data_IF_492503707973
#
_entry.id   IF_492503707973
#
_cell.length_a   1.000
_cell.length_b   1.000
_cell.length_c   1.000
_cell.angle_alpha   90.00
_cell.angle_beta   90.00
_cell.angle_gamma   90.00
#
_symmetry.space_group_name_H-M   'P 1'
#
loop_
_entity.id
_entity.type
_entity.pdbx_description
1 polymer ?
#
# COMPACT_ATOMS: atom_id res chain seq x y z
N UNK A 1 -9.24 0.00 3.30
CA UNK A 1 -8.28 -1.27 2.81
C UNK A 1 -6.84 -0.43 3.28
N UNK A 2 -6.39 -1.50 3.78
CA UNK A 2 -4.79 -1.21 4.16
C UNK A 2 -3.17 -0.71 2.92
N UNK A 3 -2.66 -0.27 3.13
CA UNK A 3 -1.61 0.07 2.24
C UNK A 3 -0.88 -1.29 1.60
N UNK A 4 -0.51 -2.00 2.78
CA UNK A 4 -0.41 -3.34 2.72
C UNK A 4 -0.93 -4.26 1.98
N UNK A 5 -2.20 -4.32 1.15
CA UNK A 5 -3.16 -4.43 0.47
C UNK A 5 -2.32 -4.47 -1.35
N UNK A 6 -2.03 -3.61 -1.35
CA UNK A 6 -1.24 -3.10 -2.66
C UNK A 6 -0.20 -4.03 -2.92
N UNK A 7 0.20 -4.99 -1.91
CA UNK A 7 1.65 -5.87 -1.94
C UNK A 7 0.78 -7.14 -2.63
N UNK A 8 -0.63 -7.52 -2.66
CA UNK A 8 -0.91 -8.45 -3.26
C UNK A 8 -2.00 -8.81 -4.58
N UNK A 9 -2.87 -7.26 -4.37
CA UNK A 9 -3.67 -6.80 -5.29
C UNK A 9 -3.16 -6.62 -6.56
N UNK A 10 -3.88 -7.78 -7.37
CA UNK A 10 -3.71 -6.97 -8.77
C UNK A 10 -5.14 -7.14 -9.58
N UNK A 11 -5.05 -6.68 -10.60
CA UNK A 11 -6.33 -6.60 -11.75
C UNK A 11 -7.22 -8.30 -11.87
N UNK A 12 -8.13 -8.13 -11.55
CA UNK A 12 -8.83 -9.79 -11.92
C UNK A 12 -8.84 -9.89 -13.25
N UNK A 13 -8.77 -9.60 -14.19
CA UNK A 13 -8.71 -9.31 -15.38
C UNK A 13 -7.42 -9.75 -16.57
N UNK A 14 -6.65 -9.32 -15.91
CA UNK A 14 -5.54 -8.98 -16.70
C UNK A 14 -4.00 -9.43 -15.51
N UNK A 15 -4.21 -9.78 -14.38
CA UNK A 15 -3.25 -9.57 -13.25
C UNK A 15 -2.14 -8.32 -13.32
N UNK A 16 -2.68 -7.61 -13.89
CA UNK A 16 -1.57 -5.99 -13.71
C UNK A 16 -1.79 -5.40 -12.62
N UNK A 17 -0.85 -4.85 -11.88
CA UNK A 17 -0.73 -3.76 -10.74
C UNK A 17 -2.23 -2.54 -11.00
N UNK A 18 -2.37 -1.86 -9.67
CA UNK A 18 -3.22 -0.81 -9.67
C UNK A 18 -2.51 0.14 -9.34
N UNK A 19 -2.74 1.81 -9.87
CA UNK A 19 -2.62 2.60 -9.41
C UNK A 19 -3.50 3.20 -8.44
N UNK A 20 -3.67 3.96 -7.33
CA UNK A 20 -4.82 4.35 -6.19
C UNK A 20 -4.59 5.42 -6.64
N UNK A 21 -5.97 5.85 -6.47
CA UNK A 21 -6.60 7.30 -5.64
C UNK A 21 -7.46 7.69 -4.42
N UNK A 22 -7.13 8.03 -4.01
CA UNK A 22 -7.49 8.18 -2.43
C UNK A 22 -8.41 9.43 -2.25
N UNK A 23 -9.72 9.51 -1.53
CA UNK A 23 -10.32 10.50 -1.52
C UNK A 23 -10.62 10.94 0.15
N UNK A 24 -10.82 9.47 0.76
CA UNK A 24 -10.61 9.26 2.20
C UNK A 24 -10.06 8.31 2.70
N UNK A 25 -8.80 9.29 3.82
CA UNK A 25 -7.63 8.16 4.34
C UNK A 25 -8.32 8.19 5.83
N UNK A 26 -7.70 7.47 6.38
CA UNK A 26 -7.93 7.32 8.14
C UNK A 26 -6.60 6.48 8.66
N UNK A 27 -6.24 6.80 9.58
CA UNK A 27 -5.05 6.25 10.38
C UNK A 27 -6.17 5.38 11.98
N UNK A 28 -5.70 4.48 11.42
CA UNK A 28 -5.97 3.38 12.81
C UNK A 28 -4.84 3.64 13.76
N UNK A 29 -5.37 2.98 15.03
CA UNK A 29 -4.53 3.69 16.63
C UNK A 29 -4.82 1.89 17.55
N UNK A 30 -3.63 0.76 17.19
CA UNK A 30 -4.08 -0.31 18.12
C UNK A 30 -2.80 -0.79 17.93
N UNK A 31 -2.03 -1.04 19.15
CA UNK A 31 -0.65 -1.55 19.64
C UNK A 31 -0.74 -3.22 19.56
N UNK A 32 0.46 -3.28 19.07
CA UNK A 32 1.01 -4.94 17.94
C UNK A 32 2.13 -4.96 18.52
N UNK A 33 2.49 -5.97 19.20
CA UNK A 33 3.59 -6.07 19.57
C UNK A 33 4.94 -6.78 18.70
N UNK A 34 3.93 -7.61 17.54
CA UNK A 34 4.75 -8.05 15.99
C UNK A 34 5.01 -7.44 15.35
N UNK A 35 5.05 -6.05 15.28
CA UNK A 35 5.28 -5.19 13.68
C UNK A 35 6.46 -5.31 12.86
N UNK A 36 7.65 -5.55 13.17
CA UNK A 36 9.05 -6.09 13.35
C UNK A 36 8.14 -6.91 11.60
N UNK A 37 7.72 -8.18 12.79
CA UNK A 37 7.52 -9.31 11.79
C UNK A 37 5.94 -8.82 10.59
N UNK A 38 5.36 -8.50 10.74
CA UNK A 38 4.48 -8.24 9.84
C UNK A 38 4.65 -7.22 8.83
N UNK A 39 5.90 -6.28 9.07
CA UNK A 39 6.95 -5.14 8.22
C UNK A 39 7.54 -6.07 7.77
N UNK A 40 8.01 -7.11 7.83
CA UNK A 40 9.00 -8.14 7.30
C UNK A 40 8.32 -9.07 6.14
N UNK A 41 7.32 -9.27 6.51
CA UNK A 41 6.40 -10.59 5.98
C UNK A 41 5.69 -9.20 5.16
N UNK A 42 5.80 -8.39 4.42
CA UNK A 42 5.54 -7.34 3.50
C UNK A 42 6.54 -7.39 2.59
N UNK A 43 7.44 -6.29 3.02
CA UNK A 43 8.63 -6.22 1.99
C UNK A 43 9.56 -7.37 1.73
N UNK A 44 9.42 -8.37 2.26
CA UNK A 44 9.92 -9.80 1.54
C UNK A 44 9.09 -9.37 0.47
N UNK A 45 8.02 -9.73 0.08
CA UNK A 45 7.27 -10.22 -0.91
C UNK A 45 6.80 -8.54 -2.18
N UNK A 46 7.03 -7.87 -1.61
CA UNK A 46 6.34 -6.22 -2.01
C UNK A 46 7.31 -5.91 -3.03
N UNK A 47 7.41 -5.21 -4.00
CA UNK A 47 7.72 -4.33 -4.89
C UNK A 47 7.63 -2.93 -4.40
N UNK A 48 8.58 -2.39 -3.59
CA UNK A 48 8.77 -0.65 -2.93
C UNK A 48 8.66 0.11 -4.19
N UNK A 49 8.48 -0.28 -5.26
CA UNK A 49 8.50 1.07 -6.36
C UNK A 49 6.53 1.17 -6.53
N UNK A 50 6.40 0.12 -6.24
CA UNK A 50 4.87 -0.11 -6.64
C UNK A 50 4.25 0.36 -5.72
N UNK A 51 4.54 0.15 -4.59
CA UNK A 51 3.94 0.85 -3.40
C UNK A 51 3.94 2.15 -3.31
N UNK A 52 5.03 2.96 -2.97
CA UNK A 52 5.65 4.29 -3.37
C UNK A 52 4.49 4.97 -4.70
N UNK A 53 4.93 4.29 -5.93
CA UNK A 53 4.09 5.36 -6.84
C UNK A 53 2.47 5.42 -6.23
N UNK A 54 1.92 4.09 -6.02
CA UNK A 54 0.34 4.29 -5.40
C UNK A 54 0.39 4.87 -4.23
N UNK A 55 0.87 5.19 -3.45
CA UNK A 55 1.14 6.23 -2.23
C UNK A 55 1.28 7.70 -2.97
N UNK A 56 2.01 8.16 -3.89
CA UNK A 56 2.45 9.20 -4.34
C UNK A 56 1.08 9.75 -5.26
N UNK A 57 0.74 8.92 -5.76
CA UNK A 57 -0.61 8.89 -6.60
C UNK A 57 -2.17 9.36 -5.68
N UNK A 58 -2.05 8.55 -4.72
CA UNK A 58 -2.96 8.87 -3.73
C UNK A 58 -2.74 9.93 -2.36
N UNK A 59 -1.24 10.57 -2.70
CA UNK A 59 -1.03 11.66 -1.69
C UNK A 59 -1.33 10.91 -0.19
N UNK A 60 -0.58 10.10 -0.30
CA UNK A 60 -0.30 9.61 1.05
C UNK A 60 1.33 9.42 1.37
N UNK A 61 1.50 10.54 2.71
CA UNK A 61 2.49 10.38 3.35
C UNK A 61 3.37 8.92 3.19
N UNK A 62 4.52 8.95 2.72
CA UNK A 62 5.56 7.35 2.91
C UNK A 62 6.97 8.01 3.99
N UNK A 63 7.71 7.27 4.33
CA UNK A 63 8.70 7.35 5.25
C UNK A 63 9.95 7.87 4.17
N UNK A 64 10.35 9.44 4.84
CA UNK A 64 11.11 10.09 3.68
C UNK A 64 12.05 9.67 3.42
N UNK A 65 12.97 8.82 3.90
CA UNK A 65 14.13 7.72 3.82
C UNK A 65 14.19 7.56 2.43
N UNK A 66 12.66 6.86 2.36
CA UNK A 66 12.38 5.89 1.35
C UNK A 66 12.07 6.63 0.05
N UNK A 67 11.25 7.43 0.14
CA UNK A 67 10.68 8.72 -0.55
C UNK A 67 11.20 8.89 -2.18
N UNK A 68 12.71 8.39 -2.63
CA UNK A 68 13.33 8.57 -3.78
C UNK A 68 14.11 7.07 -3.51
N UNK A 69 14.06 5.94 -2.88
CA UNK A 69 14.43 5.04 -3.23
C UNK A 69 14.71 4.26 -4.05
N UNK A 70 15.99 4.12 -4.40
CA UNK A 70 15.89 3.65 -5.95
C UNK A 70 15.84 2.21 -6.26
N UNK A 71 15.41 1.50 -5.15
CA UNK A 71 15.38 0.10 -5.22
C UNK A 71 13.94 -0.63 -4.94
N UNK A 72 13.35 -1.65 -5.74
CA UNK A 72 12.27 -2.35 -5.45
C UNK A 72 12.31 -2.98 -4.12
N UNK A 73 13.33 -3.80 -3.55
CA UNK A 73 13.15 -4.25 -2.25
C UNK A 73 14.23 -3.08 -1.37
N UNK A 74 13.15 -3.41 -0.10
CA UNK A 74 13.95 -2.84 0.99
C UNK A 74 14.41 -4.27 2.06
N UNK A 75 15.71 -4.51 2.34
CA UNK A 75 15.66 -5.46 3.41
C UNK A 75 15.09 -5.17 5.12
N UNK A 76 14.29 -6.16 5.43
CA UNK A 76 13.43 -5.55 6.26
C UNK A 76 14.61 -5.94 7.82
N UNK A 77 15.83 -6.29 7.81
CA UNK A 77 16.78 -7.44 8.50
C UNK A 77 17.22 -5.66 8.92
N UNK A 78 18.09 -4.87 7.72
CA UNK A 78 18.36 -3.63 7.69
C UNK A 78 17.78 -2.40 8.44
N UNK A 79 16.68 -2.44 8.62
CA UNK A 79 15.40 -1.63 9.21
C UNK A 79 16.27 -1.62 11.07
N UNK A 80 16.18 0.07 11.37
CA UNK A 80 16.10 0.23 12.75
C UNK A 80 14.67 -0.18 13.27
N UNK A 81 14.07 0.38 14.69
CA UNK A 81 13.32 0.40 15.41
C UNK A 81 12.27 1.29 14.63
N UNK A 82 12.47 2.50 14.78
CA UNK A 82 12.07 4.00 14.47
C UNK A 82 11.88 3.56 12.82
N UNK A 83 12.17 2.96 11.88
CA UNK A 83 11.74 2.56 10.62
C UNK A 83 10.77 1.76 10.49
N UNK A 84 10.82 0.83 11.04
CA UNK A 84 10.47 -0.28 11.32
C UNK A 84 8.60 0.46 11.82
N UNK A 85 9.04 1.24 13.02
CA UNK A 85 7.52 1.99 13.37
C UNK A 85 6.78 2.64 12.33
N UNK A 86 7.51 3.46 11.49
CA UNK A 86 7.47 4.27 9.97
C UNK A 86 6.64 3.58 9.10
N UNK A 87 7.00 2.42 8.59
CA UNK A 87 7.11 1.34 7.79
C UNK A 87 5.29 0.65 8.31
N UNK A 88 5.59 0.63 9.55
CA UNK A 88 4.49 -0.31 10.01
C UNK A 88 2.77 0.26 10.29
N UNK A 89 3.00 1.89 10.81
CA UNK A 89 2.41 2.88 10.26
C UNK A 89 1.95 2.69 8.82
N UNK A 90 2.41 3.09 7.56
CA UNK A 90 2.20 2.97 6.34
C UNK A 90 1.17 1.80 6.10
N UNK A 91 1.83 1.01 6.44
CA UNK A 91 1.35 -0.50 5.79
C UNK A 91 -0.05 -1.60 6.48
N UNK A 92 -0.07 -0.79 7.53
CA UNK A 92 -1.17 -1.61 8.71
C UNK A 92 -1.74 -0.73 9.42
N UNK A 93 -1.24 0.57 9.32
CA UNK A 93 -2.50 1.99 10.16
C UNK A 93 -2.89 2.87 9.27
N UNK A 94 -2.39 2.98 8.33
CA UNK A 94 -3.23 3.94 7.31
C UNK A 94 -4.33 3.03 6.28
N UNK A 95 -5.56 3.31 6.20
CA UNK A 95 -6.26 2.74 5.66
C UNK A 95 -7.38 3.87 4.56
N UNK A 96 -6.87 3.51 3.40
CA UNK A 96 -7.91 4.29 2.15
C UNK A 96 -9.85 3.56 2.89
N UNK A 97 -10.10 4.35 3.11
CA UNK A 97 -11.63 4.74 3.69
C UNK A 97 -12.19 4.55 1.89
N UNK A 98 -12.21 5.77 1.03
CA UNK A 98 -12.94 5.76 0.22
C UNK A 98 -11.84 6.08 -1.19
N UNK A 99 -12.17 5.77 -2.12
CA UNK A 99 -10.77 5.76 -2.97
C UNK A 99 -11.36 4.46 -4.34
N UNK A 100 -10.30 5.08 -5.56
CA UNK A 100 -10.66 4.19 -6.65
C UNK A 100 -8.84 3.41 -6.94
N UNK A 101 -9.03 2.34 -7.47
CA UNK A 101 -8.23 1.30 -7.82
C UNK A 101 -8.33 1.26 -9.47
N UNK A 102 -7.01 1.71 -10.27
CA UNK A 102 -7.16 1.70 -11.67
C UNK A 102 -6.02 0.82 -12.15
N UNK A 103 -6.14 -0.22 -12.83
CA UNK A 103 -5.39 -1.28 -13.82
C UNK A 103 -4.28 -0.22 -14.47
N UNK A 104 -3.30 -0.54 -14.34
CA UNK A 104 -2.25 -0.19 -14.70
C UNK A 104 -2.41 0.11 -16.63
N UNK A 105 -2.63 -1.39 -17.24
CA UNK A 105 -2.62 -2.05 -18.31
C UNK A 105 -3.73 -1.97 -19.25
N UNK A 106 -5.04 -2.53 -18.53
CA UNK A 106 -6.57 -2.40 -19.41
C UNK A 106 -7.68 -1.16 -18.27
N UNK A 107 -6.87 -0.51 -17.86
CA UNK A 107 -7.26 0.86 -17.50
C UNK A 107 -8.96 0.62 -16.88
N UNK A 108 -9.21 -0.43 -16.35
CA UNK A 108 -10.11 -1.02 -15.68
C UNK A 108 -9.88 -0.51 -14.12
N UNK A 109 -11.58 0.58 -13.85
CA UNK A 109 -11.41 1.09 -12.24
C UNK A 109 -12.14 0.27 -11.82
N UNK A 110 -11.89 0.24 -10.17
CA UNK A 110 -12.53 -0.56 -8.97
C UNK A 110 -12.48 0.86 -8.23
N UNK A 111 -13.93 0.23 -7.95
CA UNK A 111 -14.20 1.29 -6.15
C UNK A 111 -13.63 0.80 -5.07
N UNK A 112 -12.94 1.63 -3.97
CA UNK A 112 -13.16 1.57 -2.77
C UNK A 112 -14.00 1.96 -1.84
N UNK A 113 -14.66 1.51 -1.46
CA UNK A 113 -15.69 2.07 -0.59
C UNK A 113 -15.73 1.33 1.05
N UNK A 114 -15.86 1.89 1.94
CA UNK A 114 -15.94 1.64 3.22
C UNK A 114 -14.99 0.76 3.62
N UNK A 115 -13.38 1.50 3.40
CA UNK A 115 -12.34 0.15 3.22
C UNK A 115 -12.18 -0.66 2.22
N UNK A 116 -13.82 -1.00 1.65
CA UNK A 116 -13.39 -2.15 0.79
C UNK A 116 -13.01 -2.28 -0.61
N UNK A 117 -12.48 -2.91 -0.91
CA UNK A 117 -11.84 -2.75 -2.81
C UNK A 117 -12.97 -3.52 -3.07
N UNK A 118 -13.35 -3.09 -4.51
CA UNK A 118 -14.82 -3.73 -4.93
C UNK A 118 -14.34 -3.95 -6.61
N UNK A 119 -13.91 -5.50 -6.51
CA UNK A 119 -13.05 -6.07 -8.03
C UNK A 119 -14.29 -6.23 -8.79
N UNK A 120 -15.40 -5.95 -8.89
CA UNK A 120 -16.07 -5.65 -9.57
C UNK A 120 -16.03 -4.02 -11.13
N UNK A 121 -15.74 -4.21 -12.04
CA UNK A 121 -14.99 -2.94 -12.14
C UNK A 121 -16.88 -2.05 -12.46
N UNK A 122 -15.96 -0.61 -12.90
CA UNK A 122 -17.06 0.15 -12.72
C UNK A 122 -17.51 0.48 -14.37
N UNK A 123 -18.60 0.41 -14.12
CA UNK A 123 -19.51 1.04 -15.86
C UNK A 123 -18.48 1.70 -16.60
#
# INVERSE_FOLDING_TARGET
>A
MYISALSILACPQCRAPFTLSCTALQKDRFDDLHKRAKVSSILNRACWKRILSACVDARISVPEKYASYDSDVIDPEALTNEEVDQFYELLFLQAVVDGKLTCSECSKAYEIRNRIPRLTPLP
#
